data_IF_709606325736
#
_entry.id   IF_709606325736
#
_cell.length_a   1.000
_cell.length_b   1.000
_cell.length_c   1.000
_cell.angle_alpha   90.00
_cell.angle_beta   90.00
_cell.angle_gamma   90.00
#
_symmetry.space_group_name_H-M   'P 1'
#
loop_
_entity.id
_entity.type
_entity.pdbx_description
1 polymer ?
#
# COMPACT_ATOMS: atom_id res chain seq x y z
N UNK A 1 -25.66 23.08 -11.92
CA UNK A 1 -24.82 23.29 -11.03
C UNK A 1 -24.19 22.15 -10.38
N UNK A 2 -22.53 22.35 -10.27
CA UNK A 2 -21.54 21.27 -10.21
C UNK A 2 -22.30 20.55 -9.11
N UNK A 3 -22.27 19.53 -8.53
CA UNK A 3 -22.61 18.67 -7.47
C UNK A 3 -21.23 18.06 -6.77
N UNK A 4 -20.32 18.25 -7.95
CA UNK A 4 -18.64 17.48 -7.14
C UNK A 4 -18.36 18.90 -7.08
N UNK A 5 -18.59 20.56 -7.24
CA UNK A 5 -18.06 21.18 -6.64
C UNK A 5 -18.66 21.83 -4.94
N UNK A 6 -19.72 21.34 -5.33
CA UNK A 6 -20.26 21.80 -4.00
C UNK A 6 -20.26 20.21 -2.50
N UNK A 7 -20.14 19.18 -3.01
CA UNK A 7 -19.17 18.08 -2.66
C UNK A 7 -17.86 18.68 -1.23
N UNK A 8 -16.91 19.23 -2.71
CA UNK A 8 -15.55 19.88 -2.19
C UNK A 8 -15.63 20.97 -1.54
N UNK A 9 -16.61 21.43 -1.67
CA UNK A 9 -17.00 23.29 -0.66
C UNK A 9 -17.50 22.90 0.42
N UNK A 10 -18.00 21.55 0.82
CA UNK A 10 -18.49 21.01 2.22
C UNK A 10 -17.05 20.05 3.14
N UNK A 11 -16.24 19.83 2.57
CA UNK A 11 -15.30 19.27 3.24
C UNK A 11 -13.93 20.06 3.97
N UNK A 12 -13.80 19.41 5.05
CA UNK A 12 -12.88 20.05 6.17
C UNK A 12 -11.62 19.27 5.99
N UNK A 13 -10.30 20.15 5.62
CA UNK A 13 -9.44 20.03 6.03
C UNK A 13 -8.60 19.81 7.44
N UNK A 14 -8.09 18.41 7.62
CA UNK A 14 -7.35 18.40 8.78
C UNK A 14 -5.93 18.15 8.55
N UNK A 15 -4.80 18.87 9.18
CA UNK A 15 -3.86 18.58 9.21
C UNK A 15 -3.18 18.03 10.79
N UNK A 16 -2.43 16.65 10.64
CA UNK A 16 -1.55 16.59 11.93
C UNK A 16 -0.37 15.81 11.41
N UNK A 17 0.75 16.93 11.66
CA UNK A 17 2.27 16.66 11.38
C UNK A 17 2.56 15.98 13.00
N UNK A 18 3.05 14.57 12.52
CA UNK A 18 3.52 13.72 13.48
C UNK A 18 5.79 13.78 12.70
N UNK A 19 6.27 13.99 13.32
CA UNK A 19 7.51 14.01 13.23
C UNK A 19 8.83 13.00 13.39
N UNK A 20 7.88 12.24 14.02
CA UNK A 20 8.24 10.22 13.98
C UNK A 20 7.63 9.70 13.46
N UNK A 21 8.54 9.22 11.82
CA UNK A 21 8.19 8.29 10.83
C UNK A 21 7.16 7.24 11.64
N UNK A 22 7.37 6.21 12.69
CA UNK A 22 6.55 5.19 12.82
C UNK A 22 5.32 5.36 13.41
N UNK A 23 5.36 6.80 14.16
CA UNK A 23 3.49 7.06 15.04
C UNK A 23 3.46 7.44 13.59
N UNK A 24 3.41 8.33 12.75
CA UNK A 24 2.71 8.85 11.27
C UNK A 24 2.72 7.83 10.95
N UNK A 25 3.13 6.34 10.56
CA UNK A 25 2.16 5.26 9.86
C UNK A 25 1.55 4.86 10.97
N UNK A 26 1.77 4.61 11.93
CA UNK A 26 0.42 3.63 13.22
C UNK A 26 -0.37 4.67 12.69
N UNK A 27 -0.36 5.95 13.47
CA UNK A 27 -1.74 7.15 13.09
C UNK A 27 -2.03 7.00 11.70
N UNK A 28 -1.24 6.91 10.49
CA UNK A 28 -1.49 6.72 9.11
C UNK A 28 -2.92 5.45 9.11
N UNK A 29 -2.44 3.86 9.89
CA UNK A 29 -2.94 3.01 9.79
C UNK A 29 -4.11 3.27 10.93
N UNK A 30 -4.54 3.74 11.98
CA UNK A 30 -5.61 4.15 13.10
C UNK A 30 -6.20 5.02 12.38
N UNK A 31 -6.14 6.03 11.17
CA UNK A 31 -7.31 6.55 10.43
C UNK A 31 -7.32 6.34 9.48
N UNK A 32 -6.85 5.14 8.87
CA UNK A 32 -7.01 4.64 7.42
C UNK A 32 -8.39 3.65 7.58
N UNK A 33 -9.20 3.25 8.60
CA UNK A 33 -10.10 2.14 9.24
C UNK A 33 -11.09 2.57 8.53
N UNK A 34 -11.47 2.66 6.88
CA UNK A 34 -12.38 3.05 5.95
C UNK A 34 -12.80 2.12 5.60
N UNK A 35 -13.52 0.88 6.51
CA UNK A 35 -13.88 -0.01 6.52
C UNK A 35 -13.66 -1.61 5.70
N UNK A 36 -12.11 -1.01 5.06
CA UNK A 36 -11.51 -2.25 4.24
C UNK A 36 -10.15 -2.47 5.08
N UNK A 37 -9.96 -3.89 5.04
CA UNK A 37 -8.91 -3.73 5.40
C UNK A 37 -7.46 -3.79 4.65
N UNK A 38 -6.66 -2.92 4.65
CA UNK A 38 -5.05 -3.02 4.17
C UNK A 38 -4.84 -4.41 4.03
N UNK A 39 -4.30 -4.66 2.54
CA UNK A 39 -3.79 -5.21 1.62
C UNK A 39 -2.27 -5.64 2.81
N UNK A 40 -1.94 -6.71 2.76
CA UNK A 40 -0.72 -7.16 3.54
C UNK A 40 0.49 -6.89 2.67
N UNK A 41 0.43 -6.73 0.99
CA UNK A 41 1.47 -5.71 0.79
C UNK A 41 1.54 -3.93 1.07
N UNK A 42 0.31 -3.30 1.26
CA UNK A 42 0.29 -2.45 2.11
C UNK A 42 1.39 -2.19 3.49
N UNK A 43 0.96 -3.29 4.26
CA UNK A 43 1.41 -3.49 5.22
C UNK A 43 2.77 -3.93 5.30
N UNK A 44 3.28 -4.49 4.49
CA UNK A 44 4.57 -5.19 3.98
C UNK A 44 5.67 -4.03 3.85
N UNK A 45 5.20 -2.99 2.22
CA UNK A 45 5.58 -1.61 2.22
C UNK A 45 5.70 -0.70 3.16
N UNK A 46 5.14 -0.86 3.98
CA UNK A 46 4.79 0.41 5.41
C UNK A 46 6.24 -0.21 6.44
N UNK A 47 5.55 -1.04 6.77
CA UNK A 47 6.78 -1.63 7.17
C UNK A 47 8.65 -1.60 6.98
N UNK A 48 8.65 -2.10 5.70
CA UNK A 48 9.94 -1.52 5.24
C UNK A 48 10.54 -0.71 5.13
N UNK A 49 9.58 0.69 4.76
CA UNK A 49 9.45 1.75 4.90
C UNK A 49 10.08 2.35 6.16
N UNK A 50 9.14 1.65 7.21
CA UNK A 50 9.87 2.33 8.69
C UNK A 50 10.97 1.54 9.05
N UNK A 51 11.75 0.63 8.53
CA UNK A 51 12.50 0.30 8.77
C UNK A 51 13.67 1.06 8.27
N UNK A 52 13.64 1.31 6.70
CA UNK A 52 14.66 1.99 6.03
C UNK A 52 14.61 3.41 6.58
N UNK A 53 13.92 4.35 6.87
CA UNK A 53 13.94 5.39 7.81
C UNK A 53 14.36 5.46 9.22
N UNK A 54 13.91 4.47 10.01
CA UNK A 54 14.50 4.07 11.35
C UNK A 54 15.58 3.95 11.64
N UNK A 55 16.11 2.88 10.84
CA UNK A 55 17.74 1.99 10.81
C UNK A 55 18.83 2.35 10.00
N UNK A 56 18.48 2.88 8.25
CA UNK A 56 19.31 3.08 7.68
C UNK A 56 19.02 4.74 7.38
N UNK A 57 18.90 5.73 7.70
CA UNK A 57 18.85 7.30 8.17
C UNK A 57 18.58 7.94 6.60
N UNK A 58 17.65 7.35 5.83
CA UNK A 58 17.12 7.35 4.93
C UNK A 58 18.29 8.20 3.79
N UNK A 59 19.79 7.66 3.90
CA UNK A 59 20.59 8.12 3.53
C UNK A 59 20.83 7.31 2.31
N UNK A 60 20.52 6.50 1.86
CA UNK A 60 21.30 5.27 1.16
C UNK A 60 20.39 5.39 -0.43
N UNK A 61 18.98 6.20 -0.88
CA UNK A 61 18.20 5.24 -1.40
C UNK A 61 17.60 4.34 -1.38
N UNK A 62 17.50 3.95 0.04
CA UNK A 62 16.86 2.91 0.30
C UNK A 62 15.19 2.51 -0.52
N UNK A 63 14.69 3.37 0.49
CA UNK A 63 12.95 4.03 0.77
C UNK A 63 12.89 4.42 -0.69
N UNK A 64 13.53 5.15 -1.99
CA UNK A 64 13.07 4.97 -3.36
C UNK A 64 13.19 3.91 -3.62
N UNK A 65 14.11 2.94 -3.53
CA UNK A 65 14.25 1.84 -4.21
C UNK A 65 12.77 0.92 -3.96
N UNK A 66 12.72 1.11 -2.23
CA UNK A 66 11.09 0.24 -2.11
C UNK A 66 10.04 0.91 -2.62
N UNK A 67 10.01 2.17 -2.49
CA UNK A 67 8.74 3.14 -3.33
C UNK A 67 8.84 2.47 -4.30
N UNK A 68 9.75 2.51 -5.68
CA UNK A 68 9.76 2.41 -6.83
C UNK A 68 9.10 1.18 -7.22
N UNK A 69 9.77 -0.44 -6.60
CA UNK A 69 9.41 -1.90 -6.31
C UNK A 69 8.00 -2.03 -6.02
N UNK A 70 7.68 -1.54 -4.96
CA UNK A 70 5.88 -1.54 -5.02
C UNK A 70 5.19 -0.76 -5.74
N UNK A 71 5.88 0.11 -6.11
CA UNK A 71 5.17 1.04 -7.38
C UNK A 71 4.54 -0.04 -8.27
N UNK A 72 5.60 -0.56 -9.26
CA UNK A 72 5.67 -2.21 -9.69
C UNK A 72 4.93 -2.82 -9.77
N UNK A 73 4.99 -3.25 -8.44
CA UNK A 73 4.42 -4.62 -7.99
C UNK A 73 2.75 -4.20 -7.82
N UNK A 74 2.22 -2.99 -7.54
CA UNK A 74 1.31 -2.56 -7.22
C UNK A 74 0.45 -2.13 -8.76
N UNK A 75 1.22 -1.95 -9.81
CA UNK A 75 0.41 -1.87 -10.92
C UNK A 75 0.42 -2.89 -11.87
N UNK A 76 1.49 -4.09 -11.73
CA UNK A 76 1.38 -5.22 -12.16
C UNK A 76 -0.15 -5.75 -11.19
N UNK A 77 -0.30 -6.05 -9.84
CA UNK A 77 -1.22 -6.45 -9.27
C UNK A 77 -2.80 -5.58 -9.69
N UNK A 78 -2.66 -4.56 -9.98
CA UNK A 78 -4.11 -4.24 -10.47
C UNK A 78 -4.31 -4.35 -11.66
N UNK A 79 -3.13 -4.33 -12.75
CA UNK A 79 -3.68 -5.24 -14.22
C UNK A 79 -4.10 -6.60 -13.94
N UNK A 80 -3.41 -7.69 -12.98
CA UNK A 80 -3.85 -8.79 -13.12
C UNK A 80 -5.18 -8.71 -12.41
N UNK A 81 -5.79 -8.03 -11.34
CA UNK A 81 -6.93 -7.82 -11.18
C UNK A 81 -8.21 -7.61 -12.00
N UNK A 82 -7.78 -6.78 -12.85
CA UNK A 82 -8.51 -6.28 -14.04
C UNK A 82 -9.08 -7.29 -15.09
N UNK A 83 -7.88 -8.51 -14.98
CA UNK A 83 -8.01 -9.10 -16.10
C UNK A 83 -9.28 -9.77 -16.53
N UNK A 84 -9.71 -10.23 -17.50
CA UNK A 84 -11.00 -10.92 -17.78
C UNK A 84 -10.81 -12.18 -17.67
N UNK A 85 -9.72 -13.14 -17.25
CA UNK A 85 -9.11 -14.41 -17.14
C UNK A 85 -9.10 -14.86 -15.54
N UNK A 86 -9.58 -13.83 -14.79
CA UNK A 86 -9.50 -14.07 -13.14
C UNK A 86 -10.72 -14.78 -13.03
N UNK A 87 -11.74 -14.43 -13.47
CA UNK A 87 -13.09 -14.82 -13.17
C UNK A 87 -12.97 -16.80 -14.27
N UNK A 88 -12.07 -16.99 -14.64
CA UNK A 88 -11.67 -18.88 -15.21
C UNK A 88 -11.12 -19.22 -14.14
N UNK A 89 -10.41 -18.65 -13.61
CA UNK A 89 -9.70 -19.42 -11.84
C UNK A 89 -10.15 -19.29 -10.53
N UNK A 90 -11.46 -19.02 -10.44
CA UNK A 90 -12.06 -18.52 -9.45
C UNK A 90 -11.41 -17.25 -8.84
N UNK A 91 -10.95 -16.35 -8.89
CA UNK A 91 -11.01 -15.03 -8.56
C UNK A 91 -9.17 -14.97 -8.28
N UNK A 92 -8.89 -13.83 -8.32
CA UNK A 92 -7.21 -13.45 -7.65
C UNK A 92 -7.44 -12.79 -6.62
N UNK A 93 -6.72 -12.71 -5.22
CA UNK A 93 -6.33 -12.44 -4.47
C UNK A 93 -4.54 -12.08 -4.01
N UNK A 94 -4.57 -11.45 -3.01
CA UNK A 94 -2.48 -11.50 -2.62
C UNK A 94 -2.87 -12.23 -2.14
N UNK A 95 -3.36 -12.91 -1.45
CA UNK A 95 -2.95 -14.64 -0.70
C UNK A 95 -2.39 -15.80 -1.64
N UNK A 96 -3.02 -15.36 -3.45
CA UNK A 96 -2.48 -16.16 -4.39
C UNK A 96 -1.13 -15.67 -4.62
N UNK A 97 -0.89 -14.79 -4.82
CA UNK A 97 0.91 -14.12 -4.35
C UNK A 97 1.87 -14.82 -3.73
N UNK A 98 1.29 -14.59 -2.61
CA UNK A 98 2.07 -15.54 -1.65
C UNK A 98 2.62 -17.09 -1.27
N UNK A 99 1.26 -17.44 -1.88
CA UNK A 99 1.10 -18.85 -1.72
C UNK A 99 2.30 -19.13 -2.58
N UNK A 100 1.99 -18.49 -3.66
CA UNK A 100 3.14 -19.09 -4.88
C UNK A 100 4.31 -18.82 -4.53
N UNK A 101 4.46 -17.89 -4.19
CA UNK A 101 5.87 -17.26 -3.48
C UNK A 101 6.55 -18.68 -3.05
N UNK A 102 5.88 -18.94 -1.70
CA UNK A 102 6.17 -19.72 -0.76
C UNK A 102 5.91 -21.34 -1.10
N UNK A 103 5.43 -21.70 -2.12
CA UNK A 103 5.68 -22.63 -2.70
C UNK A 103 6.54 -23.58 -3.68
N UNK A 104 7.41 -22.23 -4.21
CA UNK A 104 8.93 -22.32 -5.24
C UNK A 104 9.29 -23.06 -3.94
N UNK A 105 10.19 -24.28 -4.36
CA UNK A 105 11.15 -25.04 -3.97
C UNK A 105 12.57 -24.06 -3.48
N UNK A 106 12.81 -23.61 -3.13
CA UNK A 106 14.18 -23.21 -2.70
C UNK A 106 15.49 -23.76 -3.83
N UNK A 107 15.89 -23.54 -4.46
CA UNK A 107 16.81 -24.43 -5.42
C UNK A 107 17.91 -24.19 -4.47
#
# INVERSE_FOLDING_TARGET
MNERLEALLKMVLMRFEEPDPGRAIRTFQSVNDRGVPLLLLDKLKSLLIYYSNTFCDGKRGLDQFINDHFGEIFKIFAKIKKSDHISSVGGFDEGDIFRYHAREPKI
#
